data_IF_921137860825
#
_entry.id   IF_921137860825
#
_cell.length_a   1.000
_cell.length_b   1.000
_cell.length_c   1.000
_cell.angle_alpha   90.00
_cell.angle_beta   90.00
_cell.angle_gamma   90.00
#
_symmetry.space_group_name_H-M   'P 1'
#
loop_
_entity.id
_entity.type
_entity.pdbx_description
1 polymer ?
#
# COMPACT_ATOMS: atom_id res chain seq x y z
N UNK A 1 13.37 -12.42 -6.29
CA UNK A 1 12.89 -12.83 -4.59
C UNK A 1 11.74 -11.83 -4.95
N UNK A 2 11.17 -12.53 -3.69
CA UNK A 2 9.66 -11.90 -3.43
C UNK A 2 9.91 -10.06 -3.18
N UNK A 3 8.71 -9.10 -3.52
CA UNK A 3 8.42 -7.35 -3.06
C UNK A 3 9.25 -7.31 -1.88
N UNK A 4 8.40 -8.45 -1.06
CA UNK A 4 8.79 -7.94 0.53
C UNK A 4 9.96 -8.36 1.14
N UNK A 5 10.70 -9.26 0.50
CA UNK A 5 12.52 -9.71 0.60
C UNK A 5 13.31 -8.43 0.28
N UNK A 6 12.80 -7.01 -0.36
CA UNK A 6 13.43 -6.16 -1.01
C UNK A 6 13.20 -4.73 -0.89
N UNK A 7 11.64 -5.00 -0.47
CA UNK A 7 10.83 -3.49 -0.20
C UNK A 7 11.24 -2.63 0.39
N UNK A 8 12.24 -2.85 1.79
CA UNK A 8 13.07 -2.22 2.67
C UNK A 8 14.13 -1.25 1.80
N UNK A 9 14.59 -1.74 0.70
CA UNK A 9 15.78 -1.06 -0.03
C UNK A 9 15.18 0.55 -0.91
N UNK A 10 13.83 0.72 -0.59
CA UNK A 10 13.08 1.63 -1.99
C UNK A 10 12.17 2.17 -1.36
N UNK A 11 12.74 2.27 0.18
CA UNK A 11 11.91 3.23 1.12
C UNK A 11 12.25 5.11 0.79
N UNK A 12 13.76 4.95 0.38
CA UNK A 12 13.43 6.28 -0.04
C UNK A 12 13.19 6.73 -1.65
N UNK A 13 13.16 7.90 -1.99
CA UNK A 13 12.31 8.29 -3.52
C UNK A 13 13.61 7.92 -4.37
N UNK A 14 14.79 8.14 -3.97
CA UNK A 14 15.84 8.26 -4.92
C UNK A 14 16.34 7.10 -5.09
N UNK A 15 16.20 5.79 -4.24
CA UNK A 15 16.39 4.43 -4.50
C UNK A 15 14.69 3.30 -5.83
N UNK A 16 13.27 4.43 -5.08
CA UNK A 16 12.43 4.13 -6.27
C UNK A 16 12.89 4.64 -7.35
N UNK A 17 13.55 5.92 -7.91
CA UNK A 17 13.90 6.04 -9.09
C UNK A 17 14.61 5.55 -9.60
N UNK A 18 15.94 5.43 -9.07
CA UNK A 18 17.12 4.81 -9.73
C UNK A 18 16.56 3.27 -10.15
N UNK A 19 15.53 2.33 -9.60
CA UNK A 19 15.21 1.23 -10.09
C UNK A 19 14.73 1.43 -11.51
N UNK A 20 14.51 2.10 -12.11
CA UNK A 20 13.58 1.98 -13.06
C UNK A 20 14.88 2.56 -14.48
N UNK A 21 15.87 3.50 -13.95
CA UNK A 21 17.12 3.83 -14.65
C UNK A 21 18.43 3.36 -15.04
N UNK A 22 18.12 1.91 -14.20
CA UNK A 22 18.95 0.73 -14.38
C UNK A 22 18.28 -0.36 -15.33
N UNK A 23 19.57 -1.50 -15.97
CA UNK A 23 18.75 -2.58 -16.74
C UNK A 23 18.94 -3.67 -15.78
N UNK A 24 17.85 -4.22 -15.15
CA UNK A 24 17.46 -5.49 -14.58
C UNK A 24 18.00 -6.71 -15.39
N UNK A 25 18.84 -7.67 -14.58
CA UNK A 25 19.12 -9.20 -15.11
C UNK A 25 18.07 -9.78 -14.68
N UNK A 26 17.84 -10.77 -16.09
CA UNK A 26 16.56 -11.64 -16.55
C UNK A 26 17.12 -13.09 -15.99
N UNK A 27 16.32 -13.73 -15.15
CA UNK A 27 16.45 -15.36 -15.43
C UNK A 27 16.27 -15.44 -16.65
N UNK A 28 17.24 -17.14 -16.96
CA UNK A 28 17.20 -17.92 -17.81
C UNK A 28 16.32 -18.61 -17.77
N UNK A 29 14.79 -18.56 -18.29
CA UNK A 29 13.77 -19.67 -19.07
C UNK A 29 14.66 -21.03 -19.01
N UNK A 30 14.13 -21.71 -18.35
CA UNK A 30 14.80 -23.18 -18.38
C UNK A 30 14.20 -23.65 -20.11
N UNK A 31 15.13 -23.58 -21.12
CA UNK A 31 15.40 -24.02 -22.22
C UNK A 31 15.75 -25.60 -22.24
N UNK A 32 15.78 -26.56 -22.84
CA UNK A 32 16.65 -28.05 -22.78
C UNK A 32 17.74 -27.99 -23.52
N UNK A 33 18.38 -26.73 -24.55
CA UNK A 33 19.43 -27.02 -25.53
C UNK A 33 20.35 -26.04 -25.10
N UNK A 34 21.54 -26.22 -25.00
CA UNK A 34 22.44 -25.80 -24.49
C UNK A 34 22.97 -24.81 -25.84
N UNK A 35 23.07 -23.71 -25.99
CA UNK A 35 23.89 -22.68 -26.44
C UNK A 35 24.05 -21.18 -25.99
N UNK A 36 25.69 -21.01 -26.13
CA UNK A 36 25.67 -19.54 -25.78
C UNK A 36 25.01 -18.47 -25.71
N UNK A 37 23.99 -18.03 -25.03
CA UNK A 37 23.66 -16.91 -25.06
C UNK A 37 23.91 -16.01 -23.54
N UNK A 38 23.80 -14.61 -23.96
CA UNK A 38 24.43 -13.66 -23.00
C UNK A 38 23.04 -13.96 -21.40
N UNK A 39 23.47 -13.44 -20.52
CA UNK A 39 21.92 -13.00 -19.63
C UNK A 39 21.53 -11.87 -20.61
N UNK A 40 20.34 -11.68 -20.35
CA UNK A 40 19.22 -10.51 -20.85
C UNK A 40 18.92 -9.59 -19.81
N UNK A 41 19.27 -8.67 -20.24
CA UNK A 41 18.60 -7.61 -19.38
C UNK A 41 17.45 -7.02 -20.13
N UNK A 42 16.62 -6.24 -18.89
CA UNK A 42 15.57 -5.50 -19.26
C UNK A 42 15.29 -3.79 -18.85
N UNK A 43 15.18 -3.04 -19.65
CA UNK A 43 15.03 -1.86 -19.12
C UNK A 43 13.69 -1.13 -19.16
N UNK A 44 13.02 -0.61 -18.38
CA UNK A 44 12.17 0.28 -18.37
C UNK A 44 10.89 0.55 -19.60
N UNK A 45 9.72 -0.05 -20.05
CA UNK A 45 9.63 -0.09 -21.46
C UNK A 45 9.11 1.22 -22.05
N UNK A 46 8.56 1.66 -21.45
CA UNK A 46 7.46 2.26 -21.65
C UNK A 46 8.26 4.16 -21.78
N UNK A 47 7.94 5.05 -22.52
CA UNK A 47 8.73 6.31 -22.96
C UNK A 47 7.35 7.59 -21.95
N UNK A 48 6.24 7.35 -22.26
CA UNK A 48 5.48 8.99 -21.48
C UNK A 48 5.44 8.40 -20.81
N UNK A 49 4.44 7.28 -19.59
CA UNK A 49 4.51 7.09 -18.13
C UNK A 49 5.98 7.18 -17.97
N UNK A 50 5.98 8.27 -17.13
CA UNK A 50 7.41 8.68 -16.80
C UNK A 50 7.88 7.96 -15.02
N UNK A 51 9.06 7.85 -14.83
CA UNK A 51 9.39 6.92 -13.63
C UNK A 51 9.26 7.79 -11.93
N UNK A 52 9.16 8.59 -12.60
CA UNK A 52 9.34 9.99 -11.71
C UNK A 52 7.50 9.97 -10.83
N UNK A 53 6.78 9.87 -11.78
CA UNK A 53 5.22 9.48 -11.30
C UNK A 53 5.17 8.41 -10.47
N UNK A 54 6.10 7.25 -11.01
CA UNK A 54 5.77 5.95 -9.81
C UNK A 54 6.71 5.98 -8.95
N UNK A 55 7.66 6.50 -9.26
CA UNK A 55 8.17 6.34 -7.72
C UNK A 55 7.67 7.51 -6.93
N UNK A 56 6.87 8.35 -7.26
CA UNK A 56 6.17 8.97 -6.27
C UNK A 56 5.28 8.35 -5.48
N UNK A 57 4.38 8.19 -6.56
CA UNK A 57 3.27 7.27 -6.15
C UNK A 57 3.49 5.95 -5.19
N UNK A 58 4.91 5.38 -4.99
CA UNK A 58 5.67 4.70 -4.24
C UNK A 58 5.81 3.14 -4.87
N UNK A 59 6.06 3.25 -6.30
CA UNK A 59 6.76 2.36 -6.97
C UNK A 59 7.99 1.91 -7.20
N UNK A 60 8.70 0.96 -7.00
CA UNK A 60 10.01 0.41 -7.76
C UNK A 60 9.98 -0.37 -8.97
N UNK A 61 10.19 -0.51 -9.86
CA UNK A 61 10.98 -1.34 -11.33
C UNK A 61 11.15 -3.04 -10.46
N UNK A 62 10.19 -4.26 -10.40
CA UNK A 62 10.19 -4.96 -10.73
C UNK A 62 10.15 -6.16 -11.30
N UNK A 63 10.88 -6.22 -12.26
CA UNK A 63 10.52 -6.95 -13.82
C UNK A 63 10.65 -8.43 -13.62
N UNK A 64 9.55 -9.21 -14.20
CA UNK A 64 9.84 -10.70 -14.47
C UNK A 64 9.95 -10.84 -16.17
N UNK A 65 10.32 -12.15 -16.28
CA UNK A 65 10.51 -12.75 -17.74
C UNK A 65 9.30 -13.14 -18.00
N UNK A 66 8.03 -13.01 -17.65
CA UNK A 66 6.47 -13.00 -17.70
C UNK A 66 5.32 -11.63 -17.57
N UNK A 67 6.16 -10.75 -17.02
CA UNK A 67 5.44 -9.47 -16.60
C UNK A 67 6.75 -8.86 -16.79
N UNK A 68 6.88 -8.12 -18.04
CA UNK A 68 8.52 -7.02 -18.65
C UNK A 68 7.84 -6.14 -17.70
N UNK A 69 7.17 -5.00 -17.53
CA UNK A 69 6.79 -3.68 -16.73
C UNK A 69 6.34 -3.70 -15.31
N UNK A 70 6.46 -4.99 -14.55
CA UNK A 70 6.06 -5.11 -13.31
C UNK A 70 6.66 -4.49 -12.49
N UNK A 71 6.17 -3.43 -11.74
CA UNK A 71 6.33 -2.53 -10.97
C UNK A 71 5.86 -2.82 -9.88
N UNK A 72 6.55 -2.39 -8.07
CA UNK A 72 5.83 -2.89 -6.83
C UNK A 72 6.05 -1.92 -5.92
N UNK A 73 4.77 -1.60 -5.23
CA UNK A 73 4.87 -0.81 -4.14
C UNK A 73 6.00 -1.09 -2.70
N UNK A 74 6.52 0.11 -2.39
CA UNK A 74 7.38 -0.46 -1.25
C UNK A 74 6.91 -0.97 0.34
N UNK A 75 5.82 -0.09 0.40
CA UNK A 75 4.87 -0.12 1.52
C UNK A 75 3.46 -0.80 1.69
N UNK A 76 3.06 -1.46 0.45
CA UNK A 76 2.00 -2.72 0.53
C UNK A 76 2.56 -3.83 -0.29
N UNK A 77 3.48 -4.09 -1.15
CA UNK A 77 3.92 -4.55 -1.52
C UNK A 77 3.48 -5.31 -2.85
N UNK A 78 2.27 -4.82 -3.12
CA UNK A 78 1.47 -4.83 -4.26
C UNK A 78 2.60 -4.86 -5.52
N UNK A 79 2.06 -5.91 -6.46
CA UNK A 79 2.76 -5.75 -7.74
C UNK A 79 1.62 -5.10 -8.94
N UNK A 80 1.93 -3.97 -10.01
CA UNK A 80 1.21 -3.53 -10.83
C UNK A 80 2.02 -3.89 -12.25
N UNK A 81 1.10 -4.59 -13.17
CA UNK A 81 2.01 -4.98 -14.60
C UNK A 81 0.93 -4.61 -15.87
N UNK A 82 1.57 -4.52 -17.18
CA UNK A 82 0.29 -4.40 -18.02
C UNK A 82 0.21 -2.80 -17.81
N UNK A 83 1.37 -1.50 -17.82
CA UNK A 83 0.84 0.04 -17.60
C UNK A 83 0.32 0.13 -19.34
N UNK A 84 -0.39 0.92 -19.17
CA UNK A 84 -0.33 1.69 -21.04
C UNK A 84 -0.23 3.02 -20.56
N UNK A 85 0.16 4.17 -21.55
CA UNK A 85 0.68 5.37 -21.75
C UNK A 85 -0.52 6.39 -21.16
N UNK A 86 -1.69 6.11 -20.82
CA UNK A 86 -2.07 7.31 -20.45
C UNK A 86 -2.57 7.00 -18.75
N UNK A 87 -2.12 6.02 -18.01
CA UNK A 87 -2.20 5.79 -16.51
C UNK A 87 -1.94 6.60 -15.65
N UNK A 88 -2.69 6.98 -14.67
CA UNK A 88 -1.44 7.88 -13.38
C UNK A 88 -1.37 6.85 -12.46
N UNK A 89 -0.01 6.54 -12.15
CA UNK A 89 0.35 5.61 -10.77
C UNK A 89 -0.97 5.86 -9.48
N UNK A 90 -0.89 6.70 -9.19
CA UNK A 90 -1.35 7.20 -7.86
C UNK A 90 -3.13 6.39 -8.03
N UNK A 91 -3.66 6.65 -8.89
CA UNK A 91 -5.40 6.25 -9.29
C UNK A 91 -4.78 4.82 -9.41
N UNK A 92 -4.21 4.14 -9.96
CA UNK A 92 -3.80 2.76 -9.99
C UNK A 92 -3.58 2.40 -8.89
N UNK A 93 -2.84 2.88 -8.09
CA UNK A 93 -2.61 2.18 -7.24
C UNK A 93 -4.04 2.02 -5.78
N UNK A 94 -4.51 3.50 -5.86
CA UNK A 94 -5.69 3.28 -4.87
C UNK A 94 -6.69 2.52 -5.16
N UNK A 95 -6.52 2.39 -6.85
CA UNK A 95 -8.09 1.54 -7.20
C UNK A 95 -7.86 0.00 -7.18
N UNK A 96 -6.71 -0.29 -7.13
CA UNK A 96 -5.98 -1.91 -7.06
C UNK A 96 -5.53 -1.99 -5.34
N UNK A 97 -5.18 -1.16 -4.33
CA UNK A 97 -5.07 -1.11 -3.15
C UNK A 97 -5.36 -0.21 -2.25
N UNK A 98 -7.02 0.41 -2.32
CA UNK A 98 -7.25 1.43 -1.25
C UNK A 98 -7.29 2.07 0.11
N UNK A 99 -6.50 0.68 0.61
CA UNK A 99 -5.91 0.66 1.99
C UNK A 99 -4.74 0.74 2.56
N UNK A 100 -3.94 1.09 1.22
CA UNK A 100 -2.58 1.03 0.93
C UNK A 100 -2.29 2.77 1.44
N UNK A 101 -0.99 3.02 2.99
CA UNK A 101 -1.14 3.72 3.65
C UNK A 101 -0.18 4.75 2.70
N UNK A 102 0.72 4.49 1.49
CA UNK A 102 1.43 5.30 0.71
C UNK A 102 0.62 5.96 0.06
N UNK A 103 -0.30 5.58 -0.82
CA UNK A 103 -1.20 5.98 -2.07
C UNK A 103 -2.58 6.85 -1.06
N UNK A 104 -2.82 6.80 0.57
CA UNK A 104 -3.17 7.59 1.32
C UNK A 104 -2.67 8.62 1.70
N UNK A 105 -1.41 8.46 1.53
CA UNK A 105 -0.56 9.67 2.22
C UNK A 105 -0.39 10.53 0.48
N UNK A 106 -0.08 9.98 -0.15
CA UNK A 106 0.09 10.98 -1.59
C UNK A 106 -1.41 11.23 -2.23
N UNK A 107 -2.32 10.70 -1.97
CA UNK A 107 -3.68 11.25 -2.45
C UNK A 107 -4.27 12.72 -1.50
N UNK A 108 -3.74 13.21 -0.60
CA UNK A 108 -3.77 13.93 0.27
C UNK A 108 -2.94 15.11 -0.36
N UNK A 109 -1.50 14.94 -0.36
CA UNK A 109 -0.63 15.70 -1.61
C UNK A 109 -1.41 15.91 -2.60
N UNK A 110 -1.88 15.20 -3.23
CA UNK A 110 -2.55 15.35 -4.73
C UNK A 110 -3.65 15.71 -4.92
N UNK A 111 -4.48 16.31 -4.09
CA UNK A 111 -5.40 16.81 -3.62
C UNK A 111 -6.48 15.81 -4.31
N UNK A 112 -6.45 14.55 -4.22
CA UNK A 112 -7.49 13.52 -5.02
C UNK A 112 -9.22 13.84 -3.79
N UNK A 113 -9.95 14.91 -4.53
CA UNK A 113 -11.01 15.45 -3.73
C UNK A 113 -11.76 14.20 -2.54
N UNK A 114 -11.88 13.18 -2.46
CA UNK A 114 -12.36 12.02 -1.67
C UNK A 114 -11.54 11.57 -0.33
N UNK A 115 -10.04 12.11 -0.74
CA UNK A 115 -9.35 11.45 0.48
C UNK A 115 -8.69 12.89 1.23
N UNK A 116 -8.31 13.91 0.12
CA UNK A 116 -8.04 15.19 0.57
C UNK A 116 -8.81 15.55 1.47
N UNK A 117 -10.25 16.27 1.25
CA UNK A 117 -10.68 16.50 2.17
C UNK A 117 -11.29 15.78 3.58
N UNK A 118 -11.04 14.50 3.50
CA UNK A 118 -10.86 13.61 5.01
C UNK A 118 -10.29 14.02 6.12
N UNK A 119 -11.32 14.28 6.78
CA UNK A 119 -10.68 14.75 7.90
C UNK A 119 -9.81 14.56 9.02
N UNK A 120 -8.32 14.86 9.07
CA UNK A 120 -7.03 15.02 9.19
C UNK A 120 -6.51 13.57 9.86
N UNK A 121 -7.04 14.25 10.99
CA UNK A 121 -7.59 13.19 12.29
C UNK A 121 -8.25 11.75 12.39
N UNK A 122 -8.66 11.67 11.87
CA UNK A 122 -9.65 9.94 11.15
C UNK A 122 -9.04 9.11 11.16
N UNK A 123 -9.33 7.97 11.95
CA UNK A 123 -8.42 6.67 11.98
C UNK A 123 -8.06 6.43 10.69
N UNK A 124 -8.74 6.43 9.62
CA UNK A 124 -7.52 6.17 8.25
C UNK A 124 -6.92 6.87 8.34
N UNK A 125 -6.40 8.18 7.86
CA UNK A 125 -5.35 8.63 7.38
C UNK A 125 -4.23 9.06 9.02
N UNK A 126 -4.83 9.15 9.95
CA UNK A 126 -3.62 8.74 10.90
C UNK A 126 -2.80 7.64 10.80
N UNK A 127 -3.79 5.95 10.52
CA UNK A 127 -3.26 4.77 10.54
C UNK A 127 -2.27 4.84 9.31
N UNK A 128 -2.30 5.55 8.22
CA UNK A 128 -1.92 5.45 7.38
C UNK A 128 -0.82 6.02 7.55
N UNK A 129 -0.71 7.24 8.15
CA UNK A 129 0.68 8.14 8.29
C UNK A 129 1.80 7.86 9.50
N UNK A 130 0.74 6.97 10.56
CA UNK A 130 1.71 5.98 11.45
C UNK A 130 2.70 5.13 10.10
N UNK A 131 1.86 4.03 9.49
CA UNK A 131 2.34 3.47 8.78
C UNK A 131 3.79 3.69 7.85
N UNK A 132 3.73 4.87 7.58
CA UNK A 132 4.81 5.31 6.37
C UNK A 132 5.83 5.15 7.28
N UNK A 133 5.97 5.54 8.94
CA UNK A 133 6.88 5.18 9.36
C UNK A 133 7.72 3.94 9.65
N UNK A 134 7.15 2.78 9.76
CA UNK A 134 7.08 1.65 9.73
C UNK A 134 7.51 0.89 10.88
N UNK A 135 8.81 0.24 10.60
CA UNK A 135 9.82 0.27 12.18
C UNK A 135 11.07 1.00 11.76
N UNK A 136 11.04 2.11 10.74
CA UNK A 136 12.62 2.30 10.55
C UNK A 136 13.02 3.96 10.82
N UNK A 137 11.74 4.54 12.02
CA UNK A 137 11.98 5.51 12.64
C UNK A 137 13.26 5.56 13.56
N UNK A 138 14.23 6.16 13.20
CA UNK A 138 14.88 5.89 13.98
C UNK A 138 14.97 6.17 15.34
N UNK A 139 13.81 7.19 15.87
CA UNK A 139 14.12 7.52 17.30
C UNK A 139 12.55 6.53 17.68
N UNK A 140 12.17 5.92 17.50
CA UNK A 140 10.56 5.05 18.49
C UNK A 140 11.36 3.94 19.49
N UNK A 141 12.65 4.36 19.36
CA UNK A 141 12.97 3.02 20.79
C UNK A 141 13.95 4.34 21.55
N UNK A 142 14.19 5.09 21.32
CA UNK A 142 14.97 6.28 22.20
C UNK A 142 14.39 7.01 23.40
N UNK A 143 14.95 6.65 24.54
CA UNK A 143 14.07 6.76 25.92
C UNK A 143 13.57 8.70 26.19
N UNK A 144 13.03 8.76 26.07
CA UNK A 144 12.33 10.41 26.96
C UNK A 144 12.07 11.06 25.58
N UNK A 145 12.29 10.66 24.49
CA UNK A 145 12.14 11.24 22.90
C UNK A 145 10.42 11.28 22.74
N UNK A 146 10.04 13.06 22.43
CA UNK A 146 8.93 13.21 22.61
C UNK A 146 8.42 13.22 20.69
N UNK A 147 9.22 13.13 19.48
CA UNK A 147 8.94 12.60 18.44
C UNK A 147 9.33 11.36 17.83
N UNK A 148 8.01 10.83 18.81
CA UNK A 148 7.50 9.12 18.45
C UNK A 148 6.47 9.15 17.22
N UNK A 149 6.97 8.27 16.53
CA UNK A 149 5.63 7.80 15.01
C UNK A 149 4.31 8.21 15.73
N UNK A 150 3.92 7.97 16.87
CA UNK A 150 2.18 8.72 17.26
C UNK A 150 2.54 9.73 16.80
N UNK A 151 3.03 10.79 17.89
CA UNK A 151 3.38 11.98 18.13
C UNK A 151 3.67 12.88 16.63
N UNK A 152 4.31 12.18 15.77
CA UNK A 152 4.87 12.90 14.26
C UNK A 152 3.32 12.47 13.49
N UNK A 153 2.77 11.20 13.29
CA UNK A 153 1.44 11.54 12.31
C UNK A 153 0.03 11.81 13.03
N UNK A 154 0.07 12.12 14.68
CA UNK A 154 -0.69 12.68 15.19
C UNK A 154 -0.29 14.60 15.01
N UNK A 155 0.41 14.90 14.43
CA UNK A 155 0.70 16.44 13.68
C UNK A 155 0.75 16.63 12.47
N UNK A 156 0.67 15.73 11.80
CA UNK A 156 0.24 15.54 10.29
C UNK A 156 1.30 15.59 9.52
N UNK A 157 2.54 14.41 9.91
CA UNK A 157 3.81 14.10 8.93
C UNK A 157 3.57 12.91 8.48
N UNK A 158 4.01 12.21 7.69
CA UNK A 158 4.17 11.44 7.12
C UNK A 158 6.05 10.90 7.25
N UNK A 159 6.53 9.87 7.07
CA UNK A 159 7.99 9.36 7.01
C UNK A 159 8.40 10.00 5.48
N UNK A 160 9.15 10.17 5.41
CA UNK A 160 9.89 10.72 3.85
C UNK A 160 11.48 10.83 3.95
N UNK A 161 11.96 9.51 4.35
CA UNK A 161 13.59 9.56 4.64
C UNK A 161 14.22 9.96 3.00
N UNK A 162 15.37 10.54 3.33
CA UNK A 162 16.37 10.97 1.84
C UNK A 162 17.77 9.54 2.05
N UNK A 163 18.75 9.99 0.80
CA UNK A 163 19.98 9.41 1.27
C UNK A 163 20.84 10.51 2.44
N UNK A 164 20.32 11.45 2.50
CA UNK A 164 21.18 12.69 3.57
C UNK A 164 20.63 12.00 4.96
N UNK A 165 18.89 11.85 5.25
CA UNK A 165 18.84 12.11 6.67
C UNK A 165 18.05 10.82 6.60
N UNK A 166 17.79 10.06 7.81
CA UNK A 166 17.00 8.92 7.92
C UNK A 166 15.99 9.56 9.20
N UNK A 167 15.95 10.61 9.51
CA UNK A 167 14.60 11.28 10.41
C UNK A 167 13.68 12.22 9.57
N UNK A 168 14.27 12.18 8.36
CA UNK A 168 13.15 13.65 7.41
C UNK A 168 11.59 13.16 7.16
N UNK A 169 11.08 13.98 7.94
CA UNK A 169 9.31 13.82 8.07
C UNK A 169 8.94 15.11 7.08
N UNK A 170 8.23 14.57 5.96
CA UNK A 170 6.85 15.49 5.43
C UNK A 170 5.81 15.64 6.08
N UNK A 171 5.13 17.27 5.78
CA UNK A 171 3.70 17.19 6.15
C UNK A 171 3.11 16.82 4.47
N UNK A 172 1.78 16.26 4.79
CA UNK A 172 0.92 15.94 3.28
C UNK A 172 0.23 17.46 3.06
N UNK A 173 0.04 18.29 3.83
CA UNK A 173 -0.77 19.34 3.67
C UNK A 173 -0.24 20.60 2.99
N UNK A 174 1.12 20.69 3.48
CA UNK A 174 1.96 22.37 3.27
C UNK A 174 3.40 21.90 2.86
N UNK A 175 3.48 20.75 2.43
CA UNK A 175 4.81 19.88 2.23
C UNK A 175 5.88 20.66 2.61
N UNK A 176 5.75 21.21 3.87
CA UNK A 176 6.76 21.46 5.14
C UNK A 176 7.47 20.12 5.20
N UNK A 177 9.17 20.18 4.85
CA UNK A 177 9.73 19.10 5.47
C UNK A 177 10.86 19.18 6.68
N UNK A 178 10.75 18.25 7.66
CA UNK A 178 11.82 18.38 8.55
C UNK A 178 12.93 17.50 8.75
N UNK A 179 13.87 17.16 9.50
CA UNK A 179 15.17 16.83 9.85
C UNK A 179 15.63 17.10 10.86
N UNK A 180 16.28 16.48 11.69
CA UNK A 180 17.51 16.59 12.30
C UNK A 180 16.31 16.65 14.01
N UNK A 181 15.58 15.76 14.02
CA UNK A 181 14.75 15.95 15.49
C UNK A 181 15.32 15.91 16.68
N UNK A 182 15.04 16.50 17.92
CA UNK A 182 15.84 16.30 18.76
C UNK A 182 14.74 15.99 19.97
N UNK A 183 15.14 15.36 21.18
CA UNK A 183 14.59 14.41 22.04
C UNK A 183 13.49 15.62 22.87
N UNK A 184 13.80 16.82 22.48
CA UNK A 184 12.35 17.89 23.50
C UNK A 184 11.85 18.44 22.38
N UNK A 185 11.73 17.64 21.36
CA UNK A 185 10.59 18.70 20.26
C UNK A 185 9.55 18.20 19.97
N UNK A 186 8.27 18.50 19.71
CA UNK A 186 6.80 18.61 19.95
C UNK A 186 6.69 18.89 18.47
N UNK A 187 5.91 17.73 17.44
CA UNK A 187 6.01 17.93 15.93
C UNK A 187 4.90 18.39 15.80
N UNK A 188 4.20 19.04 16.70
CA UNK A 188 2.53 19.84 16.47
C UNK A 188 3.27 21.26 16.66
N UNK A 189 3.96 21.36 17.60
CA UNK A 189 4.77 22.86 17.51
C UNK A 189 5.50 23.23 17.13
N UNK A 190 6.16 22.77 16.10
CA UNK A 190 7.46 22.90 15.38
C UNK A 190 6.92 22.71 13.88
N UNK A 191 5.41 22.11 13.68
CA UNK A 191 4.90 22.23 12.77
C UNK A 191 4.10 23.87 12.56
N UNK A 192 3.22 23.91 13.57
CA UNK A 192 2.47 25.28 13.39
C UNK A 192 3.14 26.60 13.55
N UNK A 193 4.71 26.30 14.23
CA UNK A 193 5.51 27.45 13.67
C UNK A 193 6.17 28.00 12.84
N UNK A 194 6.47 27.01 11.64
CA UNK A 194 6.46 27.01 10.78
C UNK A 194 5.73 27.25 9.49
N UNK A 195 4.33 26.60 9.87
CA UNK A 195 3.23 26.70 8.68
C UNK A 195 2.08 27.00 9.60
N UNK A 196 1.75 28.03 9.95
CA UNK A 196 0.44 28.10 11.13
C UNK A 196 -0.95 28.13 9.83
N UNK A 197 -0.34 28.27 8.59
CA UNK A 197 -1.44 28.27 7.61
C UNK A 197 -1.63 26.79 6.44
N UNK A 198 -0.86 25.67 7.78
CA UNK A 198 -1.23 24.59 6.96
C UNK A 198 -2.77 24.47 6.52
N UNK A 199 -3.37 23.64 5.58
CA UNK A 199 -4.47 23.13 5.40
C UNK A 199 -4.87 22.16 6.67
N UNK A 200 -3.81 20.78 6.98
CA UNK A 200 -3.88 20.44 8.18
C UNK A 200 -4.90 21.14 9.72
N UNK A 201 -4.24 22.31 10.09
CA UNK A 201 -5.04 22.75 11.06
C UNK A 201 -6.44 23.68 10.68
N UNK A 202 -6.23 24.05 9.72
CA UNK A 202 -7.96 24.54 9.72
C UNK A 202 -9.26 23.33 9.17
N UNK A 203 -8.40 22.44 8.22
CA UNK A 203 -9.50 20.85 8.36
C UNK A 203 -9.99 20.25 9.76
N UNK A 204 -8.79 20.21 10.57
CA UNK A 204 -8.87 20.13 12.14
C UNK A 204 -9.79 20.93 13.02
N UNK A 205 -9.47 22.40 12.85
CA UNK A 205 -10.45 23.33 13.47
C UNK A 205 -11.85 22.94 12.96
N UNK A 206 -12.04 22.99 12.14
CA UNK A 206 -13.20 23.04 11.29
C UNK A 206 -14.62 22.01 11.83
N UNK A 207 -13.44 20.60 11.64
CA UNK A 207 -14.04 19.11 11.93
C UNK A 207 -14.48 19.66 13.49
N UNK A 208 -13.42 20.12 14.41
CA UNK A 208 -13.58 20.35 16.25
C UNK A 208 -15.02 21.54 16.47
N UNK A 209 -15.45 22.60 15.27
CA UNK A 209 -16.51 23.20 15.45
C UNK A 209 -17.95 22.65 15.21
N UNK A 210 -17.93 21.58 14.10
CA UNK A 210 -18.53 20.86 13.58
C UNK A 210 -19.96 20.33 14.74
N UNK A 211 -20.87 20.66 14.60
CA UNK A 211 -21.84 19.98 15.41
C UNK A 211 -22.08 18.59 15.60
N UNK A 212 -22.10 18.14 16.85
CA UNK A 212 -21.96 16.47 16.85
C UNK A 212 -22.92 15.53 16.06
N UNK A 213 -22.74 14.58 15.58
CA UNK A 213 -23.94 13.65 14.25
C UNK A 213 -25.00 13.43 15.50
N UNK A 214 -26.32 13.79 15.02
CA UNK A 214 -27.07 13.85 15.84
C UNK A 214 -27.71 11.90 15.68
N UNK A 215 -27.30 11.38 16.99
CA UNK A 215 -27.54 9.44 16.55
C UNK A 215 -28.86 9.76 16.40
N UNK A 216 -29.15 9.04 15.10
CA UNK A 216 -31.07 8.95 15.09
C UNK A 216 -30.98 7.61 16.04
N UNK A 217 -31.99 7.45 17.18
CA UNK A 217 -32.16 6.29 17.63
C UNK A 217 -32.94 5.35 17.06
N UNK A 218 -32.21 4.28 16.64
CA UNK A 218 -32.73 3.53 15.24
C UNK A 218 -34.01 2.53 16.05
N UNK A 219 -35.38 2.56 15.59
CA UNK A 219 -36.68 2.04 15.90
C UNK A 219 -36.11 0.68 16.16
N UNK A 220 -36.43 0.16 17.21
CA UNK A 220 -36.24 -1.18 17.68
C UNK A 220 -37.43 -2.01 16.76
N UNK A 221 -37.21 -2.59 15.94
CA UNK A 221 -37.67 -2.97 14.95
C UNK A 221 -38.11 -4.49 15.74
N UNK A 222 -39.37 -4.92 15.87
CA UNK A 222 -39.66 -6.15 17.19
C UNK A 222 -39.89 -7.39 15.78
N UNK A 223 -39.14 -8.36 15.83
CA UNK A 223 -39.01 -9.21 14.80
C UNK A 223 -40.64 -10.24 15.13
N UNK A 224 -41.39 -10.18 14.45
CA UNK A 224 -42.09 -10.82 14.14
C UNK A 224 -42.30 -11.75 12.71
N UNK A 225 -42.33 -13.31 13.88
CA UNK A 225 -42.11 -14.47 12.89
C UNK A 225 -43.56 -14.88 12.15
N UNK A 226 -43.91 -15.18 11.21
CA UNK A 226 -44.82 -16.28 10.91
C UNK A 226 -45.05 -16.53 9.24
N UNK A 227 -44.63 -17.58 9.11
CA UNK A 227 -45.17 -18.90 8.28
C UNK A 227 -45.85 -18.28 6.09
N UNK A 228 -44.40 -19.01 5.66
CA UNK A 228 -44.97 -19.26 4.03
C UNK A 228 -46.41 -19.52 3.68
N UNK A 229 -46.62 -19.06 2.69
CA UNK A 229 -47.55 -20.23 1.61
C UNK A 229 -47.10 -20.28 0.24
N UNK A 230 -47.28 -21.00 -0.78
CA UNK A 230 -46.78 -21.25 -1.65
C UNK A 230 -47.57 -21.29 -2.97
N UNK A 231 -47.07 -20.18 -4.49
CA UNK A 231 -47.17 -20.89 -5.69
C UNK A 231 -49.06 -20.62 -6.29
N UNK A 232 -48.98 -20.18 -6.83
CA UNK A 232 -49.75 -20.79 -8.44
C UNK A 232 -49.75 -19.87 -9.87
N UNK A 233 -49.60 -20.16 -11.05
CA UNK A 233 -49.44 -19.37 -12.04
C UNK A 233 -50.26 -19.82 -12.95
N UNK A 234 -50.87 -18.88 -13.91
CA UNK A 234 -51.78 -19.05 -15.19
C UNK A 234 -52.44 -18.21 -15.33
N UNK A 235 -52.29 -17.44 -17.38
CA UNK A 235 -52.18 -17.65 -18.69
C UNK A 235 -52.37 -16.70 -19.73
N UNK A 236 -51.53 -17.79 -21.01
CA UNK A 236 -52.35 -16.81 -22.15
C UNK A 236 -52.03 -15.12 -22.18
N UNK A 237 -51.45 -14.41 -23.41
CA UNK A 237 -51.01 -15.50 -25.16
C UNK A 237 -50.60 -14.13 -25.51
N UNK A 238 -49.97 -14.61 -27.09
CA UNK A 238 -50.29 -15.71 -28.13
C UNK A 238 -48.48 -15.76 -28.96
N UNK A 239 -48.56 -16.21 -30.15
CA UNK A 239 -47.40 -16.39 -30.73
C UNK A 239 -48.05 -16.16 -32.80
N UNK A 240 -47.20 -16.22 -33.48
CA UNK A 240 -46.56 -16.90 -34.03
C UNK A 240 -44.94 -16.38 -34.49
N UNK A 241 -44.23 -17.44 -34.63
CA UNK A 241 -43.58 -18.16 -35.69
C UNK A 241 -42.93 -18.03 -37.02
N UNK A 242 -42.44 -18.53 -37.46
CA UNK A 242 -41.96 -19.92 -38.00
C UNK A 242 -40.27 -19.75 -38.73
N UNK A 243 -39.22 -21.20 -37.75
CA UNK A 243 -38.41 -21.84 -38.84
C UNK A 243 -37.81 -22.29 -37.98
N UNK A 244 -36.56 -23.52 -38.41
CA UNK A 244 -36.16 -24.21 -37.19
C UNK A 244 -35.57 -25.66 -38.14
N UNK A 245 -34.77 -26.74 -36.75
CA UNK A 245 -34.14 -27.56 -37.32
C UNK A 245 -32.66 -27.63 -37.80
N UNK A 246 -31.88 -28.59 -37.02
CA UNK A 246 -31.68 -29.25 -35.97
C UNK A 246 -30.51 -29.67 -35.70
N UNK A 247 -30.02 -30.81 -34.46
CA UNK A 247 -29.08 -30.98 -34.14
C UNK A 247 -28.16 -32.62 -33.74
N UNK A 248 -27.21 -32.60 -33.33
CA UNK A 248 -26.19 -33.87 -33.04
C UNK A 248 -25.25 -33.17 -32.21
N UNK A 249 -24.85 -34.06 -31.01
CA UNK A 249 -25.22 -35.18 -30.00
C UNK A 249 -23.82 -36.13 -30.03
N UNK A 250 -23.64 -36.79 -29.19
CA UNK A 250 -22.75 -37.58 -28.32
C UNK A 250 -21.04 -37.23 -28.08
N UNK A 251 -20.02 -37.74 -27.26
CA UNK A 251 -20.64 -38.58 -25.96
C UNK A 251 -19.62 -38.90 -24.64
N UNK A 252 -19.83 -39.06 -23.65
CA UNK A 252 -19.06 -39.95 -22.72
C UNK A 252 -17.78 -40.06 -22.16
N UNK A 253 -17.90 -39.57 -20.29
CA UNK A 253 -17.11 -40.39 -19.85
C UNK A 253 -15.25 -41.24 -19.69
N UNK A 254 -14.71 -40.47 -18.94
CA UNK A 254 -14.25 -41.12 -17.59
C UNK A 254 -13.48 -40.51 -16.64
N UNK A 255 -13.58 -41.10 -15.54
CA UNK A 255 -12.75 -41.02 -13.93
C UNK A 255 -11.20 -41.53 -13.74
N UNK A 256 -10.89 -40.68 -13.14
CA UNK A 256 -9.63 -41.53 -12.69
C UNK A 256 -9.56 -40.62 -10.80
N UNK A 257 -9.13 -41.16 -9.97
CA UNK A 257 -8.78 -40.96 -8.70
C UNK A 257 -7.64 -41.81 -8.10
N UNK A 258 -7.30 -41.63 -6.79
CA UNK A 258 -6.78 -42.33 -5.69
C UNK A 258 -4.99 -42.08 -5.58
N UNK A 259 -4.18 -42.27 -4.88
CA UNK A 259 -4.29 -42.64 -3.37
C UNK A 259 -3.45 -40.84 -2.59
N UNK A 260 -3.62 -41.21 -1.47
CA UNK A 260 -3.11 -40.66 -0.49
C UNK A 260 -2.04 -41.60 0.11
N UNK A 261 -0.60 -41.10 0.84
CA UNK A 261 -0.04 -41.69 1.82
C UNK A 261 0.87 -40.39 2.67
N UNK A 262 0.80 -40.49 4.11
CA UNK A 262 1.45 -40.10 5.08
C UNK A 262 2.26 -40.60 5.63
N UNK A 263 3.35 -39.59 6.00
CA UNK A 263 4.55 -39.97 7.56
C UNK A 263 5.06 -38.51 7.74
N UNK A 264 4.99 -38.91 8.93
CA UNK A 264 5.75 -37.89 10.32
C UNK A 264 7.34 -38.15 10.37
N UNK A 265 7.75 -36.98 10.88
CA UNK A 265 8.85 -36.86 11.85
C UNK A 265 10.32 -35.88 11.42
N UNK A 266 10.71 -35.27 12.60
CA UNK A 266 10.58 -34.92 13.73
C UNK A 266 11.79 -34.08 14.00
N UNK A 267 12.00 -33.01 15.09
CA UNK A 267 12.34 -32.49 15.92
C UNK A 267 14.25 -32.28 16.05
N UNK A 268 14.25 -30.77 15.95
CA UNK A 268 14.81 -29.76 16.84
C UNK A 268 15.82 -29.99 17.36
N UNK A 269 17.09 -28.92 16.85
CA UNK A 269 17.96 -27.84 17.51
C UNK A 269 18.33 -26.73 17.25
N UNK A 270 18.22 -25.35 17.59
CA UNK A 270 18.23 -24.80 18.80
C UNK A 270 20.00 -24.74 19.31
N UNK A 271 20.33 -23.37 18.85
CA UNK A 271 21.38 -22.25 19.35
C UNK A 271 20.77 -20.89 19.54
N UNK A 272 20.96 -19.73 19.88
CA UNK A 272 21.92 -18.97 20.50
C UNK A 272 23.72 -19.20 20.34
N UNK A 273 24.05 -18.21 20.06
CA UNK A 273 23.75 -16.47 20.01
C UNK A 273 24.10 -15.69 20.78
N UNK A 274 24.80 -14.70 20.78
CA UNK A 274 25.53 -13.95 21.12
C UNK A 274 25.36 -12.20 21.23
N UNK A 275 25.22 -11.26 21.79
CA UNK A 275 25.20 -9.90 21.23
C UNK A 275 26.39 -8.76 22.47
N UNK A 276 26.74 -8.13 21.04
CA UNK A 276 27.86 -7.29 22.04
C UNK A 276 26.98 -5.73 22.40
N UNK A 277 26.86 -5.31 23.45
CA UNK A 277 26.84 -4.06 23.61
C UNK A 277 27.75 -2.93 23.45
N UNK A 278 27.44 -1.69 23.00
CA UNK A 278 27.80 -0.64 22.78
C UNK A 278 27.32 0.77 23.81
N UNK A 279 27.67 0.86 24.96
CA UNK A 279 27.45 2.28 25.87
C UNK A 279 27.91 3.31 25.62
N UNK A 280 27.93 4.43 26.15
CA UNK A 280 27.95 5.64 25.97
C UNK A 280 27.67 6.22 24.91
N UNK A 281 27.51 8.02 24.99
CA UNK A 281 28.09 8.83 25.60
C UNK A 281 26.66 9.58 26.34
N UNK A 282 26.64 10.38 27.29
CA UNK A 282 25.75 11.24 27.94
C UNK A 282 26.08 12.79 27.46
N UNK A 283 24.96 13.78 27.65
CA UNK A 283 25.51 14.90 27.19
C UNK A 283 24.33 15.76 26.34
N UNK A 284 23.11 16.06 27.09
CA UNK A 284 21.72 16.95 26.91
C UNK A 284 20.79 17.27 27.37
N UNK A 285 21.14 17.83 28.45
CA UNK A 285 20.26 18.32 29.49
C UNK A 285 18.72 19.13 28.86
N UNK A 286 17.19 18.95 28.87
CA UNK A 286 16.25 19.47 28.72
C UNK A 286 15.24 19.67 29.26
#
# INVERSE_FOLDING_TARGET
MAIDDIAEEYFTYENRLASFQVAHPMPKRRASNASSKSARSIKWPHKTLRPEMLAKAGFFYHPSPDKPDNTACFLCHRGLDGWDEDDDPLVEHLKHSPDCAWALVEAVEMQIEEVAQEYPASKRLLDARKATFGNQWPHETKKGWKCKTKQMADAGWRYTPTNESDDMATCNYCQLALDGWENCDKPLDEHYKRSTDCPFFILIDEHSKAPPPKKSKAKRGSKASRLSTQSQFTATSEAPSLLDLPAEEDDSILTTATNATSKRMAKSKKGTGEGENYEGEEGGAC
#
